data_IF_457403245430
#
_entry.id   IF_457403245430
#
_cell.length_a   1.000
_cell.length_b   1.000
_cell.length_c   1.000
_cell.angle_alpha   90.00
_cell.angle_beta   90.00
_cell.angle_gamma   90.00
#
_symmetry.space_group_name_H-M   'P 1'
#
loop_
_entity.id
_entity.type
_entity.pdbx_description
1 polymer ?
#
# COMPACT_ATOMS: atom_id res chain seq x y z
N UNK A 1 -30.89 33.50 42.45
CA UNK A 1 -29.68 32.67 42.83
C UNK A 1 -29.53 31.51 42.24
N UNK A 2 -28.03 31.67 41.11
CA UNK A 2 -27.99 30.08 40.80
C UNK A 2 -27.45 29.68 41.88
N UNK A 3 -28.05 28.04 42.14
CA UNK A 3 -27.73 26.92 43.05
C UNK A 3 -26.31 26.93 43.00
N UNK A 4 -25.38 26.63 44.05
CA UNK A 4 -24.30 26.32 44.21
C UNK A 4 -23.59 25.10 43.77
N UNK A 5 -22.65 24.80 43.27
CA UNK A 5 -22.65 23.44 42.60
C UNK A 5 -22.22 22.77 43.94
N UNK A 6 -22.42 21.39 44.15
CA UNK A 6 -22.15 20.34 45.15
C UNK A 6 -20.42 20.48 45.36
N UNK A 7 -20.10 20.28 46.40
CA UNK A 7 -19.02 20.16 46.65
C UNK A 7 -18.05 19.10 46.09
N UNK A 8 -16.77 18.84 45.68
CA UNK A 8 -16.18 17.69 45.13
C UNK A 8 -16.76 17.38 43.57
N UNK A 9 -17.69 18.51 42.74
CA UNK A 9 -17.81 18.45 41.65
C UNK A 9 -16.27 19.25 40.92
N UNK A 10 -16.05 18.49 39.91
CA UNK A 10 -15.08 19.09 39.42
C UNK A 10 -14.37 20.58 38.76
N UNK A 11 -13.93 21.25 38.78
CA UNK A 11 -13.87 22.48 37.80
C UNK A 11 -13.76 22.64 36.64
N UNK A 12 -13.21 21.29 36.05
CA UNK A 12 -12.65 21.65 34.43
C UNK A 12 -12.10 20.11 34.31
N UNK A 13 -12.59 20.03 33.03
CA UNK A 13 -12.54 18.59 32.61
C UNK A 13 -11.34 18.31 32.59
N UNK A 14 -9.86 19.16 32.90
CA UNK A 14 -8.59 18.90 32.85
C UNK A 14 -7.74 18.86 34.17
N UNK A 15 -8.54 19.28 35.45
CA UNK A 15 -7.90 19.98 36.90
C UNK A 15 -8.46 19.27 37.73
N UNK A 16 -7.22 18.45 38.49
CA UNK A 16 -7.58 17.54 40.19
C UNK A 16 -8.33 18.32 40.43
N UNK A 17 -8.64 19.78 40.54
CA UNK A 17 -9.28 21.33 41.22
C UNK A 17 -10.86 20.64 41.32
N UNK A 18 -11.64 20.95 42.43
CA UNK A 18 -12.42 20.65 42.72
C UNK A 18 -12.90 21.95 43.63
N UNK A 19 -14.70 21.77 43.18
CA UNK A 19 -15.46 23.08 43.70
C UNK A 19 -15.36 22.74 45.53
N UNK A 20 -15.22 23.99 46.15
CA UNK A 20 -15.71 24.11 47.78
C UNK A 20 -16.26 24.85 48.21
N UNK A 21 -17.10 25.10 48.75
CA UNK A 21 -17.77 26.18 48.94
C UNK A 21 -17.96 27.25 48.23
N UNK A 22 -17.85 27.07 46.59
CA UNK A 22 -18.78 27.42 45.90
C UNK A 22 -17.22 28.15 44.94
N UNK A 23 -16.00 27.65 45.10
CA UNK A 23 -14.87 28.48 45.02
C UNK A 23 -14.39 26.99 44.34
N UNK A 24 -13.29 26.55 42.86
CA UNK A 24 -12.36 26.15 42.81
C UNK A 24 -11.40 25.79 43.80
N UNK A 25 -11.25 24.77 43.97
CA UNK A 25 -9.67 24.59 44.93
C UNK A 25 -8.84 23.20 44.33
N UNK A 26 -7.56 24.09 44.49
CA UNK A 26 -6.60 22.74 44.22
C UNK A 26 -6.90 21.58 44.89
N UNK A 27 -6.14 20.63 44.32
CA UNK A 27 -6.04 19.58 45.46
C UNK A 27 -4.75 18.46 44.97
N UNK A 28 -4.13 18.55 46.12
CA UNK A 28 -3.12 18.15 46.16
C UNK A 28 -3.06 16.18 45.74
N UNK A 29 -2.39 15.63 45.00
CA UNK A 29 -2.32 13.95 44.70
C UNK A 29 -2.36 13.72 46.30
N UNK A 30 -2.47 13.94 47.36
CA UNK A 30 -2.25 13.24 48.44
C UNK A 30 -3.82 13.94 49.33
N UNK A 31 -5.07 14.15 48.34
CA UNK A 31 -6.27 14.69 48.69
C UNK A 31 -6.31 15.63 49.37
N UNK A 32 -5.37 16.08 49.73
CA UNK A 32 -5.34 17.50 50.39
C UNK A 32 -5.49 19.06 49.82
N UNK A 33 -6.71 19.24 50.00
CA UNK A 33 -7.63 21.31 49.68
C UNK A 33 -5.82 21.86 49.82
N UNK A 34 -5.44 22.69 48.79
CA UNK A 34 -4.20 23.43 48.78
C UNK A 34 -2.68 23.24 49.10
N UNK A 35 -2.75 21.64 48.91
CA UNK A 35 -1.42 20.92 49.30
C UNK A 35 -0.87 20.96 48.08
N UNK A 36 0.34 21.64 48.16
CA UNK A 36 1.68 21.67 46.97
C UNK A 36 2.31 20.02 45.94
N UNK A 37 1.65 18.82 46.95
CA UNK A 37 2.29 17.74 46.95
C UNK A 37 1.48 17.30 45.56
N UNK A 38 2.30 16.87 44.29
CA UNK A 38 2.12 16.40 43.06
C UNK A 38 2.69 15.21 42.66
N UNK A 39 1.42 14.67 42.19
CA UNK A 39 2.35 13.65 41.35
C UNK A 39 3.80 13.22 40.41
N UNK A 40 4.43 12.03 40.56
CA UNK A 40 5.54 12.33 39.80
C UNK A 40 5.48 11.95 38.88
N UNK A 41 6.37 11.25 37.34
CA UNK A 41 6.00 11.23 36.23
C UNK A 41 5.51 9.67 36.09
N UNK A 42 6.01 8.84 37.33
CA UNK A 42 5.18 7.69 37.21
C UNK A 42 3.70 7.59 37.93
N UNK A 43 3.21 8.44 38.32
CA UNK A 43 2.07 8.69 38.88
C UNK A 43 1.53 8.26 40.24
N UNK A 44 3.03 8.62 40.83
CA UNK A 44 3.06 7.96 42.37
C UNK A 44 3.10 9.85 43.46
N UNK A 45 2.54 9.83 44.02
CA UNK A 45 2.37 11.45 45.09
C UNK A 45 3.19 11.60 45.65
N UNK A 46 4.05 12.36 45.41
CA UNK A 46 5.43 13.10 46.03
C UNK A 46 6.53 11.89 45.62
N UNK A 47 6.53 11.41 44.50
CA UNK A 47 7.30 10.29 44.30
C UNK A 47 8.76 10.53 43.57
N UNK A 48 9.66 10.09 43.37
CA UNK A 48 11.10 10.12 42.68
C UNK A 48 11.04 10.20 41.35
N UNK A 49 10.03 9.57 40.74
CA UNK A 49 10.15 8.92 39.51
C UNK A 49 10.64 7.71 39.16
N UNK A 50 11.30 7.29 39.96
CA UNK A 50 12.11 6.02 39.84
C UNK A 50 11.13 4.82 39.60
N UNK A 51 10.07 4.77 39.91
CA UNK A 51 8.95 3.68 39.76
C UNK A 51 8.89 3.08 38.84
N UNK A 52 9.26 4.41 37.26
CA UNK A 52 8.79 3.83 36.14
C UNK A 52 9.66 3.92 35.21
N UNK A 53 9.79 3.68 33.63
CA UNK A 53 10.68 4.07 33.23
C UNK A 53 10.07 4.74 31.77
N UNK A 54 10.31 5.47 30.97
CA UNK A 54 9.75 6.52 30.16
C UNK A 54 10.52 5.40 28.51
N UNK A 55 9.37 4.98 27.79
CA UNK A 55 9.49 4.93 26.79
C UNK A 55 9.31 5.50 25.64
N UNK A 56 10.03 6.17 24.34
CA UNK A 56 10.26 6.67 23.11
C UNK A 56 10.01 5.85 21.88
N UNK A 57 9.19 6.63 20.95
CA UNK A 57 9.93 6.05 19.43
C UNK A 57 9.04 7.18 18.83
N UNK A 58 9.50 6.95 17.69
CA UNK A 58 9.22 7.63 15.68
C UNK A 58 8.35 6.92 15.00
N UNK A 59 7.10 7.20 14.88
CA UNK A 59 6.95 6.05 13.16
C UNK A 59 6.96 7.11 12.11
N UNK A 60 8.05 6.73 11.21
CA UNK A 60 7.91 7.06 9.92
C UNK A 60 7.45 6.06 8.92
N UNK A 61 6.85 6.73 7.68
CA UNK A 61 6.08 6.10 6.68
C UNK A 61 5.95 6.86 5.23
N UNK A 62 5.95 6.58 4.55
CA UNK A 62 5.89 7.03 3.13
C UNK A 62 4.68 6.61 1.93
N UNK A 63 4.86 5.31 2.34
CA UNK A 63 3.94 4.82 1.38
C UNK A 63 2.82 4.04 1.85
N UNK A 64 1.85 3.65 0.84
CA UNK A 64 0.29 2.99 1.35
C UNK A 64 -0.58 3.84 1.93
N UNK A 65 -2.06 3.10 1.96
CA UNK A 65 -3.24 3.66 2.43
C UNK A 65 -3.95 2.95 3.19
N UNK A 66 -4.92 3.43 4.23
CA UNK A 66 -5.12 2.89 4.91
C UNK A 66 -4.81 3.05 6.61
N UNK A 67 -5.25 2.22 7.74
CA UNK A 67 -5.04 2.19 9.33
C UNK A 67 -3.08 1.72 9.00
N UNK A 68 -2.44 2.29 9.63
CA UNK A 68 -1.30 1.35 9.64
C UNK A 68 -0.77 1.58 11.48
N UNK A 69 -0.43 0.33 12.11
CA UNK A 69 -0.22 0.24 13.35
C UNK A 69 1.40 0.94 13.48
N UNK A 70 1.23 1.82 14.55
CA UNK A 70 2.48 2.28 14.96
C UNK A 70 3.32 1.83 16.30
N UNK A 71 2.00 1.58 16.82
CA UNK A 71 2.94 1.15 18.44
C UNK A 71 1.73 0.54 19.14
N UNK A 72 2.13 -0.71 19.72
CA UNK A 72 1.12 -1.17 21.06
C UNK A 72 1.38 -0.56 22.28
N UNK A 73 0.63 0.19 22.40
CA UNK A 73 1.08 0.46 24.06
C UNK A 73 0.49 -0.01 25.27
N UNK A 74 0.88 -0.84 26.36
CA UNK A 74 0.89 -1.73 26.95
C UNK A 74 -0.17 -1.28 28.27
N UNK A 75 -1.16 -2.28 28.93
CA UNK A 75 -2.14 -1.66 30.03
C UNK A 75 -0.96 -1.72 30.97
N UNK A 76 -1.40 -0.83 31.98
CA UNK A 76 -0.46 -0.06 32.65
C UNK A 76 0.22 1.51 32.66
N UNK A 77 0.19 1.70 31.43
CA UNK A 77 0.93 2.47 30.63
C UNK A 77 0.18 3.73 31.21
N UNK A 78 1.08 5.12 31.42
CA UNK A 78 0.80 6.41 32.07
C UNK A 78 1.24 7.64 31.03
N UNK A 79 1.34 8.64 31.65
CA UNK A 79 2.00 9.83 30.45
C UNK A 79 1.84 10.05 29.24
N UNK A 80 0.63 8.91 28.26
CA UNK A 80 0.56 8.89 27.10
C UNK A 80 0.59 10.28 26.08
N UNK A 81 1.43 10.50 25.42
CA UNK A 81 1.69 11.29 24.19
C UNK A 81 2.15 10.85 23.04
N UNK A 82 1.65 11.62 21.99
CA UNK A 82 1.45 11.25 20.60
C UNK A 82 1.12 12.27 20.17
N UNK A 83 2.06 12.99 19.07
CA UNK A 83 1.95 13.96 18.43
C UNK A 83 2.93 13.95 17.25
N UNK A 84 1.75 14.56 16.11
CA UNK A 84 2.73 14.51 14.81
C UNK A 84 3.59 15.34 14.69
N UNK A 85 4.55 15.01 13.81
CA UNK A 85 5.92 15.75 13.60
C UNK A 85 5.84 17.28 12.75
N UNK A 86 4.48 16.85 11.51
CA UNK A 86 4.10 17.79 11.09
C UNK A 86 2.82 17.97 10.80
N UNK A 87 2.04 18.99 10.16
CA UNK A 87 0.78 18.94 10.10
C UNK A 87 0.97 18.10 8.46
N UNK A 88 -0.31 17.10 8.51
CA UNK A 88 -1.31 16.46 6.93
C UNK A 88 -1.89 16.05 7.30
N UNK A 89 -2.46 15.84 5.99
CA UNK A 89 -3.64 15.46 5.54
C UNK A 89 -3.60 14.00 5.51
N UNK A 90 -3.57 12.88 6.77
CA UNK A 90 -3.33 11.82 7.87
C UNK A 90 -3.48 11.95 9.07
N UNK A 91 -4.58 11.02 9.69
CA UNK A 91 -5.15 11.06 10.78
C UNK A 91 -4.88 9.93 11.57
N UNK A 92 -4.64 10.74 13.28
CA UNK A 92 -4.00 10.07 14.66
C UNK A 92 -5.41 9.18 14.49
N UNK A 93 -5.22 7.93 14.90
CA UNK A 93 -6.10 7.24 15.60
C UNK A 93 -6.01 5.98 16.45
N UNK A 94 -6.69 6.03 17.43
CA UNK A 94 -6.31 4.77 18.66
C UNK A 94 -7.47 3.74 18.76
N UNK A 95 -7.39 2.47 18.85
CA UNK A 95 -8.33 1.39 19.51
C UNK A 95 -7.69 0.68 20.75
N UNK A 96 -8.81 0.44 21.30
CA UNK A 96 -8.45 -0.42 22.20
C UNK A 96 -9.09 -1.79 21.95
N UNK A 97 -8.81 -3.07 22.92
CA UNK A 97 -9.23 -4.25 22.80
C UNK A 97 -10.69 -4.62 22.95
N UNK A 98 -11.27 -3.77 23.20
CA UNK A 98 -12.93 -3.82 23.48
C UNK A 98 -14.02 -3.22 22.83
N UNK A 99 -13.42 -3.14 21.53
CA UNK A 99 -14.21 -2.27 20.58
C UNK A 99 -14.34 -0.79 20.53
N UNK A 100 -13.59 0.20 21.61
CA UNK A 100 -13.60 1.61 21.69
C UNK A 100 -12.35 1.77 20.90
N UNK A 101 -13.20 2.47 19.93
CA UNK A 101 -12.02 3.70 19.41
C UNK A 101 -12.02 5.30 19.04
N UNK A 102 -11.19 6.13 18.60
CA UNK A 102 -10.79 7.11 18.31
C UNK A 102 -10.10 7.38 16.60
N UNK A 103 -11.17 7.48 15.50
CA UNK A 103 -10.49 7.77 14.23
C UNK A 103 -10.55 6.31 13.48
N UNK A 104 -11.16 5.23 14.41
CA UNK A 104 -11.21 4.05 13.51
C UNK A 104 -12.48 3.97 12.63
N UNK A 105 -12.63 2.95 11.30
CA UNK A 105 -13.49 2.20 10.53
C UNK A 105 -14.23 3.47 9.96
N UNK A 106 -12.89 4.20 9.28
CA UNK A 106 -13.49 5.27 8.45
C UNK A 106 -14.48 6.61 8.78
N UNK A 107 -14.18 6.75 10.08
CA UNK A 107 -14.72 8.01 10.78
C UNK A 107 -13.89 8.61 11.79
N UNK A 108 -13.64 9.95 10.93
CA UNK A 108 -13.27 10.82 11.98
C UNK A 108 -14.02 11.41 12.87
N UNK A 109 -13.70 11.56 14.39
CA UNK A 109 -14.28 12.37 15.09
C UNK A 109 -13.30 13.87 15.40
N UNK A 110 -14.89 14.54 15.99
CA UNK A 110 -14.32 16.00 16.15
C UNK A 110 -13.15 16.00 17.45
N UNK A 111 -12.37 17.09 17.78
CA UNK A 111 -11.59 16.97 18.55
C UNK A 111 -12.20 16.95 20.28
N UNK A 112 -11.70 16.14 21.19
CA UNK A 112 -12.66 16.22 22.58
C UNK A 112 -11.92 14.70 23.25
N UNK A 113 -12.57 15.08 24.05
CA UNK A 113 -12.24 13.63 25.32
C UNK A 113 -13.13 12.20 25.01
N UNK A 114 -12.41 11.32 25.37
CA UNK A 114 -13.23 9.96 25.22
C UNK A 114 -12.30 8.90 25.91
N UNK A 115 -13.16 8.01 26.48
CA UNK A 115 -12.99 7.26 27.28
C UNK A 115 -12.42 5.83 26.37
N UNK A 116 -11.27 5.67 26.86
CA UNK A 116 -10.56 4.43 25.93
C UNK A 116 -9.34 3.50 26.77
N UNK A 117 -9.58 2.19 26.92
CA UNK A 117 -8.78 1.72 27.43
C UNK A 117 -8.68 2.01 28.93
N UNK A 118 -9.64 2.13 29.40
CA UNK A 118 -10.15 2.69 31.26
C UNK A 118 -9.37 3.81 31.25
N UNK A 119 -8.75 4.67 30.95
CA UNK A 119 -8.74 6.18 31.16
C UNK A 119 -9.27 6.88 29.88
N UNK A 120 -9.08 8.40 30.18
CA UNK A 120 -9.62 9.60 29.74
C UNK A 120 -8.67 10.23 28.29
N UNK A 121 -8.78 9.43 27.20
CA UNK A 121 -7.66 10.25 25.67
C UNK A 121 -8.50 11.57 25.67
N UNK A 122 -7.85 12.16 25.39
CA UNK A 122 -7.65 14.41 25.13
C UNK A 122 -7.07 13.86 23.54
N UNK A 123 -7.89 13.92 22.04
CA UNK A 123 -7.80 14.02 21.03
C UNK A 123 -7.61 15.85 20.52
N UNK A 124 -6.46 16.25 20.22
CA UNK A 124 -6.52 17.77 19.56
C UNK A 124 -6.22 17.84 18.29
N UNK A 125 -7.30 18.69 17.36
CA UNK A 125 -6.53 18.71 16.12
C UNK A 125 -6.76 20.56 15.69
N UNK A 126 -5.62 20.67 15.39
CA UNK A 126 -5.36 22.14 14.92
C UNK A 126 -5.10 22.42 13.58
N UNK A 127 -5.95 22.66 12.76
CA UNK A 127 -5.84 22.73 11.07
C UNK A 127 -5.85 21.07 10.91
N UNK A 128 -4.60 21.01 10.31
CA UNK A 128 -3.59 19.85 9.62
C UNK A 128 -3.24 19.19 10.63
N UNK A 129 -2.70 19.43 11.77
CA UNK A 129 -1.70 19.02 13.36
C UNK A 129 -2.79 18.42 14.15
N UNK A 130 -2.53 17.17 14.41
CA UNK A 130 -2.62 16.51 15.57
C UNK A 130 -1.83 15.89 16.67
N UNK A 131 -2.45 16.02 17.86
CA UNK A 131 -2.12 15.28 19.12
C UNK A 131 -3.29 14.26 19.99
N UNK A 132 -2.44 13.35 20.46
CA UNK A 132 -2.98 12.66 21.48
C UNK A 132 -2.24 12.58 22.36
N UNK A 133 -3.20 12.48 23.94
CA UNK A 133 -2.69 12.03 25.12
C UNK A 133 -3.64 11.51 26.32
N UNK A 134 -3.06 10.99 26.59
CA UNK A 134 -3.75 10.27 28.41
C UNK A 134 -2.71 10.14 29.26
N UNK A 135 -3.58 10.51 30.82
CA UNK A 135 -2.88 10.28 31.96
C UNK A 135 -2.66 9.09 32.26
N UNK A 136 -3.51 8.23 31.69
CA UNK A 136 -3.36 6.85 32.57
C UNK A 136 -3.67 6.64 33.55
N UNK A 137 -3.25 5.33 34.67
CA UNK A 137 -2.52 3.80 34.28
C UNK A 137 -3.96 3.47 33.01
N UNK A 138 -4.10 2.91 32.01
CA UNK A 138 -4.39 1.77 30.73
C UNK A 138 -4.56 0.79 31.59
N UNK A 139 -5.83 0.23 31.74
CA UNK A 139 -6.33 -1.25 31.80
C UNK A 139 -6.12 -1.97 30.98
N UNK A 140 -6.12 -1.93 29.81
CA UNK A 140 -5.64 -2.41 28.42
C UNK A 140 -4.74 -1.68 27.60
N UNK A 141 -4.65 -2.80 26.31
CA UNK A 141 -3.35 -2.26 25.57
C UNK A 141 -4.14 -1.30 24.36
N UNK A 142 -3.63 -0.29 24.22
CA UNK A 142 -3.89 1.08 23.07
C UNK A 142 -2.87 0.52 22.16
N UNK A 143 -3.76 0.58 21.01
CA UNK A 143 -3.49 0.30 19.65
C UNK A 143 -3.42 1.58 18.49
N UNK A 144 -2.05 2.61 18.89
CA UNK A 144 -1.81 3.57 18.01
C UNK A 144 -1.62 3.26 16.21
N UNK A 145 -2.30 3.82 15.79
CA UNK A 145 -2.83 3.58 13.97
C UNK A 145 -2.63 4.74 13.56
N UNK A 146 -2.18 4.81 12.55
CA UNK A 146 -2.27 6.44 11.28
C UNK A 146 -3.02 5.75 9.82
N UNK A 147 -3.91 6.53 9.74
CA UNK A 147 -4.77 6.53 8.68
C UNK A 147 -4.39 7.26 7.57
N UNK A 148 -3.55 6.22 6.24
CA UNK A 148 -2.78 7.22 5.30
C UNK A 148 -4.04 6.77 4.01
N UNK A 149 -4.13 8.51 3.29
CA UNK A 149 -4.49 8.34 2.42
C UNK A 149 -4.44 8.50 0.98
N UNK A 150 -2.96 8.52 1.01
CA UNK A 150 -2.07 8.43 -0.26
C UNK A 150 -0.89 8.57 -0.02
N UNK A 151 0.71 8.29 -0.77
CA UNK A 151 1.79 8.46 -0.41
C UNK A 151 2.28 9.45 -0.09
N UNK A 152 2.59 9.46 1.39
CA UNK A 152 3.16 10.69 1.56
C UNK A 152 4.10 10.64 2.66
N UNK A 153 4.86 11.41 2.68
CA UNK A 153 5.63 11.39 3.72
C UNK A 153 5.39 11.78 5.69
N UNK A 154 4.88 10.64 6.56
CA UNK A 154 4.04 11.07 7.41
C UNK A 154 4.90 10.49 8.53
N UNK A 155 5.19 11.76 9.46
CA UNK A 155 5.78 11.25 10.82
C UNK A 155 5.10 11.47 12.19
N UNK A 156 5.23 10.17 13.15
CA UNK A 156 4.29 11.16 14.47
C UNK A 156 6.12 10.89 15.43
N UNK A 157 5.70 11.43 16.80
CA UNK A 157 6.38 11.05 17.66
C UNK A 157 5.56 10.59 19.17
N UNK A 158 5.69 9.68 19.61
CA UNK A 158 5.33 9.73 20.78
C UNK A 158 6.28 8.86 22.10
N UNK A 159 5.69 8.88 23.50
CA UNK A 159 6.44 9.11 24.79
C UNK A 159 4.80 8.44 25.40
N UNK A 160 5.43 8.07 26.52
CA UNK A 160 4.89 7.12 27.70
C UNK A 160 5.96 6.80 28.99
N UNK A 161 4.77 6.47 29.81
CA UNK A 161 5.71 5.80 30.96
C UNK A 161 5.17 4.31 30.98
N UNK A 162 5.81 3.42 31.64
CA UNK A 162 5.63 2.15 32.33
C UNK A 162 6.14 1.60 33.40
N UNK A 163 5.52 1.17 34.83
CA UNK A 163 5.22 0.77 36.23
C UNK A 163 7.18 -0.30 35.82
N UNK A 164 8.19 -0.08 37.18
CA UNK A 164 9.14 -1.23 37.14
C UNK A 164 8.55 -2.03 38.10
N UNK A 165 7.64 -2.16 38.89
CA UNK A 165 7.42 -3.14 40.01
C UNK A 165 5.90 -3.54 39.32
N UNK A 166 6.47 -5.41 39.96
CA UNK A 166 5.39 -5.96 40.14
C UNK A 166 6.42 -7.44 40.41
N UNK A 167 7.54 -7.59 41.58
CA UNK A 167 7.97 -9.19 42.12
C UNK A 167 6.87 -9.54 43.01
N UNK A 168 6.54 -10.58 42.06
CA UNK A 168 5.74 -11.70 42.79
C UNK A 168 5.02 -12.50 41.74
N UNK A 169 5.38 -13.24 40.82
CA UNK A 169 4.69 -14.51 39.75
C UNK A 169 5.26 -14.24 38.03
N UNK A 170 6.12 -14.87 38.26
CA UNK A 170 6.86 -14.73 36.70
C UNK A 170 7.21 -13.75 36.21
N UNK A 171 8.53 -13.71 35.85
CA UNK A 171 9.60 -12.60 34.90
C UNK A 171 9.03 -12.62 33.52
N UNK A 172 7.78 -11.87 33.46
CA UNK A 172 7.90 -10.95 32.00
C UNK A 172 8.34 -9.98 31.64
N UNK A 173 9.94 -10.68 31.61
CA UNK A 173 10.36 -9.40 31.03
C UNK A 173 9.53 -8.84 29.96
N UNK A 174 10.05 -7.28 30.20
CA UNK A 174 9.34 -6.33 29.14
C UNK A 174 10.12 -6.54 27.99
N UNK A 175 9.50 -7.16 26.89
CA UNK A 175 9.77 -7.61 25.74
C UNK A 175 9.42 -6.73 24.82
N UNK A 176 9.85 -6.18 23.89
CA UNK A 176 9.22 -5.03 23.45
C UNK A 176 9.66 -5.78 21.81
N UNK A 177 8.40 -6.04 21.20
CA UNK A 177 8.33 -6.05 19.62
C UNK A 177 8.50 -5.23 18.75
N UNK A 178 9.82 -5.04 17.72
CA UNK A 178 10.05 -3.89 17.37
C UNK A 178 9.71 -4.29 15.61
N UNK A 179 9.30 -3.60 14.38
CA UNK A 179 9.31 -4.09 13.46
C UNK A 179 9.45 -3.08 12.29
N UNK A 180 10.04 -3.53 11.14
CA UNK A 180 10.22 -2.49 10.24
C UNK A 180 8.89 -2.19 9.35
N UNK A 181 9.08 -1.08 8.31
CA UNK A 181 7.78 -0.88 7.62
C UNK A 181 7.40 -2.00 6.69
N UNK A 182 5.91 -2.23 6.26
CA UNK A 182 5.95 -3.10 5.03
C UNK A 182 6.52 -3.26 4.17
N UNK A 183 7.09 -4.63 3.27
CA UNK A 183 7.62 -4.41 2.25
C UNK A 183 6.28 -4.24 1.23
N UNK A 184 6.50 -4.41 -0.18
CA UNK A 184 5.83 -3.79 -1.27
C UNK A 184 5.12 -5.43 -1.36
N UNK A 185 3.74 -4.90 -1.90
CA UNK A 185 2.67 -6.22 -1.87
C UNK A 185 3.59 -7.39 -3.05
N UNK A 186 3.81 -8.44 -2.62
CA UNK A 186 4.12 -9.61 -3.31
C UNK A 186 3.29 -10.37 -3.98
N UNK A 187 2.51 -9.58 -4.93
CA UNK A 187 1.74 -10.63 -5.88
C UNK A 187 2.30 -11.45 -7.31
N UNK A 188 1.42 -12.64 -7.39
CA UNK A 188 2.22 -13.60 -8.19
C UNK A 188 1.16 -13.29 -9.51
N UNK A 189 1.93 -13.12 -10.22
CA UNK A 189 1.53 -13.54 -12.11
C UNK A 189 0.58 -14.60 -11.82
N UNK A 190 -0.50 -15.27 -12.51
CA UNK A 190 -1.20 -16.12 -12.99
C UNK A 190 -2.24 -16.86 -12.30
N UNK A 191 -3.16 -17.04 -12.34
CA UNK A 191 -4.59 -17.86 -12.31
C UNK A 191 -5.38 -16.62 -11.18
N UNK A 192 -4.94 -16.32 -10.23
CA UNK A 192 -5.01 -15.89 -9.29
C UNK A 192 -4.78 -14.60 -9.05
N UNK A 193 -4.49 -13.72 -10.17
CA UNK A 193 -3.54 -12.33 -9.69
C UNK A 193 -4.73 -11.25 -8.94
N UNK A 194 -3.57 -10.75 -8.29
CA UNK A 194 -4.12 -9.25 -6.80
C UNK A 194 -4.04 -9.61 -5.54
N UNK A 195 -3.85 -10.87 -5.24
CA UNK A 195 -3.91 -11.29 -4.69
C UNK A 195 -2.37 -11.21 -3.81
N UNK A 196 -1.79 -10.99 -3.01
CA UNK A 196 -0.37 -11.00 -2.38
C UNK A 196 -0.35 -10.64 -0.86
N UNK A 197 1.09 -10.65 -0.24
CA UNK A 197 1.16 -10.78 1.07
C UNK A 197 2.38 -9.60 1.16
N UNK A 198 1.78 -8.07 2.02
CA UNK A 198 2.74 -7.79 2.81
C UNK A 198 3.75 -8.26 3.41
N UNK A 199 5.08 -8.62 3.66
CA UNK A 199 6.08 -8.74 4.97
C UNK A 199 6.65 -7.88 5.48
N UNK A 200 6.88 -7.92 7.11
CA UNK A 200 8.07 -7.15 7.25
C UNK A 200 8.94 -7.83 8.59
N UNK A 201 9.89 -7.14 8.28
CA UNK A 201 10.96 -7.73 9.73
C UNK A 201 10.11 -7.60 11.25
N UNK A 202 10.21 -8.68 12.01
CA UNK A 202 9.60 -8.31 13.49
C UNK A 202 10.84 -9.19 14.59
N UNK A 203 11.58 -8.01 15.02
CA UNK A 203 12.65 -7.98 15.89
C UNK A 203 12.11 -7.82 17.87
N UNK A 204 12.75 -8.92 18.28
CA UNK A 204 12.51 -8.96 19.99
C UNK A 204 13.65 -8.36 20.69
N UNK A 205 13.18 -7.23 20.81
CA UNK A 205 14.18 -5.84 21.79
C UNK A 205 14.35 -6.31 23.44
N UNK A 206 14.71 -7.11 23.63
CA UNK A 206 15.07 -7.79 25.28
C UNK A 206 16.17 -8.29 25.50
N UNK A 207 17.14 -7.44 26.60
CA UNK A 207 18.09 -7.70 27.62
C UNK A 207 18.45 -9.65 27.67
N UNK A 208 17.42 -10.05 28.04
CA UNK A 208 17.64 -11.65 28.13
C UNK A 208 17.24 -12.40 26.72
N UNK A 209 16.69 -11.59 25.73
CA UNK A 209 16.83 -12.14 24.25
C UNK A 209 15.36 -12.91 24.35
N UNK A 210 14.24 -12.63 24.72
CA UNK A 210 13.11 -13.74 24.76
C UNK A 210 12.10 -12.96 24.93
N UNK A 211 10.64 -12.64 23.51
CA UNK A 211 9.85 -12.10 23.56
C UNK A 211 8.43 -13.69 23.98
N UNK A 212 7.69 -12.83 24.92
CA UNK A 212 6.36 -13.79 24.39
C UNK A 212 5.85 -13.92 22.66
N UNK A 213 5.98 -15.36 22.24
CA UNK A 213 4.89 -15.60 20.77
C UNK A 213 3.68 -14.97 20.57
N UNK A 214 3.32 -15.11 21.97
CA UNK A 214 1.67 -14.86 21.72
C UNK A 214 1.25 -13.25 21.48
N UNK A 215 2.51 -12.59 21.97
CA UNK A 215 2.06 -11.09 21.54
C UNK A 215 2.93 -10.53 20.30
N UNK A 216 3.46 -11.48 19.53
CA UNK A 216 4.24 -11.27 18.54
C UNK A 216 3.34 -10.88 17.42
N UNK A 217 3.72 -9.51 17.03
CA UNK A 217 2.74 -8.84 15.69
C UNK A 217 2.94 -9.63 14.73
N UNK A 218 1.92 -9.60 13.50
CA UNK A 218 2.12 -10.70 12.14
C UNK A 218 3.12 -10.09 11.70
N UNK A 219 3.78 -10.88 11.10
CA UNK A 219 4.56 -11.05 9.86
C UNK A 219 4.57 -10.85 8.29
N UNK A 220 2.93 -10.93 8.46
CA UNK A 220 2.59 -11.19 6.87
C UNK A 220 1.46 -10.64 6.79
N UNK A 221 0.56 -9.90 6.02
CA UNK A 221 -1.00 -9.67 5.88
C UNK A 221 -1.44 -9.56 4.40
N UNK A 222 -2.77 -9.92 4.27
CA UNK A 222 -2.79 -10.53 2.91
C UNK A 222 -3.43 -8.75 2.36
N UNK A 223 -2.52 -8.80 1.09
CA UNK A 223 -2.64 -7.60 0.51
C UNK A 223 -3.70 -7.76 -0.94
N UNK A 224 -3.92 -6.31 -1.71
CA UNK A 224 -4.68 -6.53 -2.94
C UNK A 224 -4.13 -5.71 -4.55
N UNK A 225 -3.25 -6.34 -4.64
CA UNK A 225 -2.86 -5.41 -5.80
C UNK A 225 -2.54 -5.67 -7.58
N UNK A 226 -3.70 -4.93 -7.78
CA UNK A 226 -3.72 -5.34 -9.42
C UNK A 226 -3.31 -4.61 -10.43
N UNK A 227 -2.29 -3.71 -10.19
CA UNK A 227 -1.35 -3.24 -11.14
C UNK A 227 -0.51 -3.86 -12.22
N UNK A 228 -0.09 -5.34 -11.76
CA UNK A 228 1.23 -5.90 -13.02
C UNK A 228 -0.19 -7.31 -13.43
N UNK A 229 -1.53 -7.03 -13.27
CA UNK A 229 -2.50 -8.41 -13.50
C UNK A 229 -2.46 -8.07 -14.84
N UNK A 230 -1.54 -8.65 -16.03
CA UNK A 230 -1.67 -8.72 -17.48
C UNK A 230 -1.88 -10.53 -17.70
N UNK A 231 -2.73 -10.80 -18.92
CA UNK A 231 -3.10 -11.85 -19.11
C UNK A 231 -2.99 -11.77 -21.02
N UNK A 232 -2.19 -13.24 -21.44
CA UNK A 232 -2.69 -12.72 -23.01
C UNK A 232 -3.84 -13.56 -23.71
N UNK A 233 -4.64 -12.59 -24.49
CA UNK A 233 -5.40 -12.64 -25.03
C UNK A 233 -5.46 -12.93 -26.27
N UNK A 234 -6.08 -13.87 -26.92
CA UNK A 234 -5.98 -14.25 -28.44
C UNK A 234 -7.33 -14.12 -29.60
N UNK A 235 -7.74 -13.19 -30.17
CA UNK A 235 -8.67 -13.27 -31.01
C UNK A 235 -8.60 -14.97 -31.93
N UNK A 236 -9.55 -14.90 -32.88
CA UNK A 236 -9.79 -15.99 -33.76
C UNK A 236 -8.88 -16.11 -35.06
N UNK A 237 -8.65 -17.27 -35.44
CA UNK A 237 -8.31 -17.29 -36.41
C UNK A 237 -8.68 -16.94 -37.50
N UNK A 238 -7.52 -16.60 -38.51
CA UNK A 238 -8.34 -16.24 -39.51
C UNK A 238 -8.39 -17.36 -40.63
N UNK A 239 -9.11 -16.96 -41.91
CA UNK A 239 -9.29 -18.07 -42.70
C UNK A 239 -7.65 -18.59 -43.08
N UNK A 240 -7.58 -19.17 -43.69
CA UNK A 240 -6.44 -19.82 -44.30
C UNK A 240 -5.65 -19.10 -45.80
N UNK A 241 -4.71 -18.83 -45.02
CA UNK A 241 -3.98 -17.81 -46.59
C UNK A 241 -4.16 -18.40 -47.90
N UNK A 242 -4.07 -19.79 -47.97
CA UNK A 242 -4.41 -20.40 -48.99
C UNK A 242 -5.79 -20.88 -49.36
N UNK A 243 -6.40 -20.49 -50.45
CA UNK A 243 -7.87 -21.67 -50.93
C UNK A 243 -7.74 -22.96 -51.42
N UNK A 244 -6.45 -23.63 -51.65
CA UNK A 244 -6.24 -24.46 -51.37
C UNK A 244 -4.98 -24.89 -51.30
N UNK A 245 -4.54 -26.56 -50.62
CA UNK A 245 -3.17 -26.52 -50.33
C UNK A 245 -2.69 -26.44 -48.89
N UNK A 246 -1.55 -26.25 -49.13
CA UNK A 246 -0.62 -25.69 -47.85
C UNK A 246 -1.05 -23.78 -47.40
N UNK A 247 -1.09 -23.75 -46.04
CA UNK A 247 -1.16 -22.07 -45.86
C UNK A 247 -1.20 -22.08 -44.25
N UNK A 248 -0.91 -20.62 -44.36
CA UNK A 248 -1.46 -20.30 -43.00
C UNK A 248 -2.82 -19.52 -42.22
N UNK A 249 -2.65 -19.93 -40.62
CA UNK A 249 -3.98 -18.84 -40.31
C UNK A 249 -2.89 -17.99 -39.55
N UNK A 250 -3.65 -16.86 -39.46
CA UNK A 250 -3.15 -16.12 -38.37
C UNK A 250 -3.91 -15.87 -37.05
N UNK A 251 -3.60 -15.08 -36.04
CA UNK A 251 -4.78 -14.14 -34.84
C UNK A 251 -4.10 -13.65 -34.47
N UNK A 252 -5.01 -12.54 -33.60
CA UNK A 252 -4.32 -11.31 -33.11
C UNK A 252 -4.00 -12.19 -31.66
N UNK A 253 -2.78 -11.53 -31.13
CA UNK A 253 -2.48 -12.06 -29.60
C UNK A 253 -2.53 -10.34 -29.18
N UNK A 254 -2.72 -10.66 -27.86
CA UNK A 254 -2.46 -8.44 -26.81
C UNK A 254 -2.10 -9.29 -25.54
N UNK A 255 -1.43 -8.43 -24.76
CA UNK A 255 -1.73 -8.41 -23.93
C UNK A 255 -2.20 -7.60 -22.97
N UNK A 256 -3.27 -7.59 -22.29
CA UNK A 256 -4.44 -6.97 -21.62
C UNK A 256 -4.00 -7.30 -20.35
N UNK A 257 -4.67 -6.13 -19.77
CA UNK A 257 -5.03 -6.04 -18.22
C UNK A 257 -6.54 -6.79 -17.66
N UNK A 258 -6.21 -8.23 -16.66
CA UNK A 258 -7.78 -9.07 -16.80
C UNK A 258 -8.64 -7.82 -15.95
N UNK A 259 -8.64 -7.10 -15.42
CA UNK A 259 -10.04 -5.74 -15.08
C UNK A 259 -10.35 -5.13 -15.74
N UNK A 260 -9.93 -4.52 -16.14
CA UNK A 260 -9.83 -2.89 -17.02
C UNK A 260 -9.75 -3.10 -18.24
N UNK A 261 -9.56 -4.09 -18.97
CA UNK A 261 -9.36 -4.48 -20.62
C UNK A 261 -8.54 -3.73 -21.09
N UNK A 262 -7.67 -2.83 -20.62
CA UNK A 262 -6.42 -1.75 -21.36
C UNK A 262 -5.48 -2.73 -21.78
N UNK A 263 -4.97 -2.31 -22.96
CA UNK A 263 -3.39 -2.26 -23.49
C UNK A 263 -2.47 -2.70 -22.59
N UNK A 264 -1.56 -3.35 -22.68
CA UNK A 264 -0.42 -3.34 -21.47
C UNK A 264 1.02 -4.14 -22.27
N UNK A 265 1.92 -3.89 -21.50
CA UNK A 265 3.53 -4.74 -22.23
C UNK A 265 3.79 -5.69 -21.20
N UNK A 266 3.12 -6.19 -19.73
CA UNK A 266 3.83 -6.96 -18.55
C UNK A 266 3.39 -7.92 -18.87
N UNK A 267 3.19 -8.68 -19.74
CA UNK A 267 3.21 -10.29 -20.16
C UNK A 267 3.90 -11.00 -20.26
N UNK A 268 4.44 -12.04 -19.67
CA UNK A 268 5.56 -12.99 -19.83
C UNK A 268 5.67 -13.43 -21.38
N UNK A 269 7.18 -12.93 -22.05
CA UNK A 269 7.37 -13.20 -23.09
C UNK A 269 7.17 -14.99 -23.38
N UNK A 270 7.70 -15.22 -22.50
CA UNK A 270 7.40 -17.44 -22.57
C UNK A 270 6.49 -17.49 -22.67
N UNK A 271 5.41 -17.19 -22.10
CA UNK A 271 4.04 -17.44 -22.08
C UNK A 271 3.43 -16.68 -23.30
N UNK A 272 3.91 -16.32 -24.34
CA UNK A 272 2.86 -15.56 -25.20
C UNK A 272 2.57 -16.87 -26.27
N UNK A 273 1.22 -16.50 -26.44
CA UNK A 273 0.93 -18.18 -27.73
C UNK A 273 1.10 -17.87 -29.22
N UNK A 274 1.05 -18.62 -30.19
CA UNK A 274 1.48 -18.63 -31.32
C UNK A 274 0.47 -17.48 -32.28
N UNK A 275 1.04 -16.39 -33.05
CA UNK A 275 0.24 -15.39 -33.64
C UNK A 275 -0.09 -16.58 -34.95
N UNK A 276 0.49 -17.74 -35.44
CA UNK A 276 0.65 -18.41 -36.38
C UNK A 276 0.54 -19.69 -36.39
N UNK A 277 -0.48 -20.47 -37.03
CA UNK A 277 -0.16 -22.00 -37.27
C UNK A 277 -0.76 -22.47 -38.69
N UNK A 278 0.12 -23.46 -39.36
CA UNK A 278 -0.25 -24.03 -40.70
C UNK A 278 -1.87 -24.40 -40.75
N UNK A 279 -2.41 -24.71 -41.84
CA UNK A 279 -3.74 -25.08 -42.54
C UNK A 279 -3.13 -25.81 -44.15
N UNK A 280 -4.28 -26.68 -43.86
CA UNK A 280 -4.24 -27.32 -45.26
C UNK A 280 -5.84 -27.11 -45.97
N UNK A 281 -5.70 -26.67 -46.79
CA UNK A 281 -6.93 -27.34 -47.42
C UNK A 281 -7.28 -28.04 -48.68
N UNK A 282 -8.14 -28.40 -49.86
CA UNK A 282 -8.00 -29.24 -50.48
C UNK A 282 -6.74 -29.45 -51.59
N UNK A 283 -6.67 -30.36 -52.21
CA UNK A 283 -5.28 -30.05 -53.33
C UNK A 283 -5.74 -29.55 -54.37
N UNK A 284 -4.34 -28.63 -54.53
CA UNK A 284 -4.88 -27.47 -55.74
C UNK A 284 -4.91 -28.07 -56.92
N UNK A 285 -5.68 -27.76 -58.00
CA UNK A 285 -6.13 -27.64 -59.38
C UNK A 285 -4.87 -27.53 -59.64
N UNK A 286 -4.16 -27.95 -60.27
CA UNK A 286 -3.00 -27.06 -61.02
C UNK A 286 -3.65 -26.16 -62.18
N UNK A 287 -4.77 -25.93 -63.01
CA UNK A 287 -5.10 -25.95 -64.45
C UNK A 287 -5.72 -24.58 -63.74
N UNK A 288 -5.91 -23.91 -62.54
CA UNK A 288 -6.40 -22.73 -62.21
C UNK A 288 -5.07 -21.36 -62.30
N UNK A 289 -5.65 -20.21 -62.99
CA UNK A 289 -5.00 -19.13 -63.10
C UNK A 289 -4.27 -18.31 -61.74
N UNK A 290 -3.15 -18.11 -61.24
CA UNK A 290 -2.81 -17.81 -60.30
C UNK A 290 -2.81 -15.74 -60.07
N UNK A 291 -4.58 -15.59 -60.59
CA UNK A 291 -4.61 -13.80 -60.21
C UNK A 291 -5.74 -13.95 -59.46
N UNK A 292 -5.56 -14.29 -58.56
CA UNK A 292 -6.26 -14.26 -57.27
C UNK A 292 -6.04 -14.15 -55.89
N UNK A 293 -5.47 -12.83 -55.58
CA UNK A 293 -4.40 -12.23 -54.22
C UNK A 293 -5.27 -12.14 -53.21
N UNK A 294 -5.65 -12.56 -52.39
CA UNK A 294 -6.36 -12.14 -51.10
C UNK A 294 -6.02 -11.92 -50.22
N UNK A 295 -4.25 -12.13 -50.04
CA UNK A 295 -3.34 -11.86 -48.99
C UNK A 295 -2.48 -10.62 -49.26
N UNK A 296 -2.48 -9.74 -48.36
CA UNK A 296 -1.32 -8.65 -48.60
C UNK A 296 0.21 -8.74 -48.53
N UNK A 297 0.57 -10.21 -48.00
CA UNK A 297 1.89 -10.66 -47.56
C UNK A 297 1.80 -11.02 -49.77
N UNK A 298 0.93 -11.74 -50.16
CA UNK A 298 1.45 -12.23 -51.61
C UNK A 298 1.49 -11.65 -52.65
N UNK A 299 0.62 -10.07 -52.24
CA UNK A 299 1.15 -9.01 -52.97
C UNK A 299 2.68 -8.74 -53.03
N UNK A 300 3.16 -8.86 -51.69
CA UNK A 300 4.57 -8.07 -52.03
C UNK A 300 5.51 -9.36 -52.80
N UNK A 301 4.91 -10.71 -52.77
CA UNK A 301 5.78 -11.87 -53.62
C UNK A 301 5.70 -11.30 -55.29
N UNK A 302 4.44 -10.51 -55.90
CA UNK A 302 3.84 -10.59 -56.86
C UNK A 302 3.94 -8.74 -57.14
N UNK A 303 4.08 -7.95 -56.59
CA UNK A 303 4.16 -6.12 -56.43
C UNK A 303 5.08 -6.40 -57.77
N UNK A 304 5.13 -5.76 -58.83
CA UNK A 304 5.69 -5.37 -59.83
C UNK A 304 5.53 -3.88 -59.72
N UNK A 305 7.31 -4.25 -58.93
CA UNK A 305 7.94 -2.54 -58.35
C UNK A 305 7.64 -1.48 -59.71
N UNK A 306 7.29 -0.54 -59.88
CA UNK A 306 7.17 0.72 -61.37
C UNK A 306 7.85 1.94 -60.51
N UNK A 307 8.51 2.06 -59.34
CA UNK A 307 9.67 2.64 -59.38
C UNK A 307 9.00 3.14 -57.36
N UNK A 308 10.35 3.82 -56.71
CA UNK A 308 9.24 4.46 -55.24
C UNK A 308 8.22 6.06 -56.06
N UNK A 309 7.13 6.25 -55.12
CA UNK A 309 6.28 6.95 -55.61
C UNK A 309 6.87 8.05 -54.96
N UNK A 310 7.82 8.12 -53.65
CA UNK A 310 8.18 9.38 -52.86
C UNK A 310 9.51 9.39 -52.28
N UNK A 311 10.59 9.60 -53.80
CA UNK A 311 11.78 9.70 -53.74
C UNK A 311 12.38 9.95 -52.23
N UNK A 312 12.11 11.27 -51.98
CA UNK A 312 12.83 11.92 -50.90
C UNK A 312 12.51 11.65 -49.19
N UNK A 313 10.94 11.03 -49.52
CA UNK A 313 10.70 10.14 -48.28
C UNK A 313 11.28 9.06 -47.88
N UNK A 314 11.19 7.80 -48.85
CA UNK A 314 11.44 7.05 -48.97
C UNK A 314 12.99 6.47 -48.43
N UNK A 315 14.12 7.17 -48.24
CA UNK A 315 15.31 7.45 -47.70
C UNK A 315 15.09 7.41 -45.90
N UNK A 316 14.26 7.93 -45.76
CA UNK A 316 13.54 8.55 -44.04
C UNK A 316 12.67 7.05 -43.90
N UNK A 317 11.96 6.47 -44.83
CA UNK A 317 11.11 5.17 -44.49
C UNK A 317 12.20 3.93 -43.87
N UNK A 318 13.56 4.09 -44.90
CA UNK A 318 15.04 2.93 -44.86
C UNK A 318 15.17 3.62 -43.43
N UNK A 319 15.74 4.24 -43.24
CA UNK A 319 16.31 4.59 -42.15
C UNK A 319 15.74 4.79 -40.64
N UNK A 320 14.44 4.76 -40.56
CA UNK A 320 14.00 4.35 -39.79
C UNK A 320 13.11 3.23 -39.40
N UNK A 321 13.24 2.31 -40.14
CA UNK A 321 13.03 0.65 -40.35
C UNK A 321 11.41 0.28 -40.64
N UNK A 322 11.11 1.41 -41.39
CA UNK A 322 9.54 1.14 -41.49
C UNK A 322 9.01 0.44 -42.58
N UNK A 323 10.31 -0.02 -43.53
CA UNK A 323 9.70 -0.99 -44.34
C UNK A 323 9.42 -2.32 -44.52
N UNK A 324 9.42 -2.64 -43.14
CA UNK A 324 8.70 -3.85 -42.63
C UNK A 324 7.26 -3.61 -42.80
N UNK A 325 6.68 -2.31 -42.64
CA UNK A 325 5.06 -2.50 -42.85
C UNK A 325 4.98 -2.47 -44.37
N UNK A 326 4.28 -3.21 -44.78
CA UNK A 326 3.61 -3.30 -46.24
C UNK A 326 3.26 -1.86 -47.23
N UNK A 327 2.32 -1.20 -46.25
CA UNK A 327 2.23 0.27 -46.86
C UNK A 327 3.33 0.69 -46.77
N UNK A 328 4.29 1.71 -46.42
CA UNK A 328 5.49 1.69 -46.61
C UNK A 328 6.05 0.65 -47.95
N UNK A 329 6.46 -0.05 -48.45
CA UNK A 329 7.07 -0.96 -49.13
C UNK A 329 6.49 -0.59 -50.77
N UNK A 330 5.04 -0.46 -50.36
CA UNK A 330 4.36 -0.24 -51.63
C UNK A 330 4.50 1.06 -52.34
N UNK A 331 4.93 1.93 -51.45
CA UNK A 331 5.41 3.54 -52.04
C UNK A 331 6.84 3.45 -52.05
N UNK A 332 6.84 2.86 -51.33
CA UNK A 332 8.71 3.02 -51.37
C UNK A 332 9.66 1.81 -51.81
N UNK A 333 8.69 0.82 -53.14
CA UNK A 333 9.53 -0.45 -53.15
C UNK A 333 10.96 -0.65 -54.04
N UNK A 334 11.76 0.15 -54.37
CA UNK A 334 13.04 0.31 -54.93
C UNK A 334 13.97 0.30 -53.58
N UNK A 335 13.27 1.29 -53.04
CA UNK A 335 14.68 1.69 -51.74
C UNK A 335 14.28 0.81 -50.65
N UNK A 336 12.78 -0.23 -50.48
CA UNK A 336 12.99 -1.20 -49.65
C UNK A 336 13.25 -2.10 -50.15
N UNK A 337 13.12 -2.96 -51.87
CA UNK A 337 13.91 -3.82 -51.82
C UNK A 337 14.84 -4.50 -51.31
N UNK A 338 15.95 -4.07 -50.81
CA UNK A 338 17.05 -4.96 -50.11
C UNK A 338 17.14 -5.51 -48.76
N UNK A 339 15.50 -4.84 -48.24
CA UNK A 339 15.46 -5.08 -46.53
C UNK A 339 15.14 -6.58 -47.15
N UNK A 340 13.91 -6.71 -47.74
CA UNK A 340 13.19 -8.29 -48.07
C UNK A 340 14.03 -9.17 -49.06
N UNK A 341 14.80 -8.58 -50.03
CA UNK A 341 15.55 -9.85 -50.20
C UNK A 341 16.61 -10.58 -49.71
N UNK A 342 17.31 -9.87 -48.49
CA UNK A 342 18.01 -10.03 -47.39
C UNK A 342 17.53 -10.95 -46.28
N UNK A 343 16.35 -11.05 -46.36
CA UNK A 343 15.22 -11.50 -45.50
C UNK A 343 15.17 -13.02 -46.17
N UNK A 344 15.02 -13.79 -47.52
CA UNK A 344 14.89 -14.52 -47.97
C UNK A 344 15.82 -15.07 -48.03
N UNK A 345 17.20 -14.70 -48.17
CA UNK A 345 18.64 -15.34 -48.41
C UNK A 345 18.74 -16.10 -46.78
N UNK A 346 18.20 -15.69 -45.38
CA UNK A 346 18.69 -16.08 -44.40
C UNK A 346 17.55 -17.03 -43.61
N UNK A 347 16.87 -17.59 -44.43
CA UNK A 347 15.59 -18.28 -44.25
C UNK A 347 15.81 -19.58 -45.23
N UNK A 348 16.94 -19.61 -46.03
CA UNK A 348 17.33 -21.17 -46.88
C UNK A 348 18.49 -21.78 -46.36
#
# INVERSE_FOLDING_TARGET
>A
MADRVMDGTSCGPYEADLCVNGRCQRIGCDGIISSSAKEDRCGVCNGDGLSCRIVRGDFNHTKGMGYIEAVVIPAGARRIKVVEDKPSHSFLALKDSSEGSINSDWKIELPGEFELAGTTVRYVRRGLWEKMSAKGPTKAPLHLMVLLFHDQSYGIHYEYTVSLNTTQGRDEDLYIWTHSSWQDCSVQCGGDCGQGVHKRTVSCTNPQGVCDPLSQPTQEEPCENHSKCYEWKTGDWSKCSSSCGKGLQSRVVQCMHKLTGRHGNDCSVALRPPTYRPCHRGTCNEKINVNTITSPRLAALTYKCMGDQWTVYCRVIREKNLCQDMRWYQRCCETCRDFYANQMLNKS
#
